data_IF_353375610070
#
_entry.id   IF_353375610070
#
_cell.length_a   1.000
_cell.length_b   1.000
_cell.length_c   1.000
_cell.angle_alpha   90.00
_cell.angle_beta   90.00
_cell.angle_gamma   90.00
#
_symmetry.space_group_name_H-M   'P 1'
#
loop_
_entity.id
_entity.type
_entity.pdbx_description
1 polymer ?
#
# COMPACT_ATOMS: atom_id res chain seq x y z
N UNK A 1 32.77 14.28 124.76
CA UNK A 1 33.26 13.78 123.57
C UNK A 1 33.77 12.75 123.36
N UNK A 2 35.22 13.34 124.23
CA UNK A 2 36.35 11.82 123.87
C UNK A 2 36.14 10.23 124.13
N UNK A 3 35.40 10.32 125.17
CA UNK A 3 35.07 8.75 125.62
C UNK A 3 33.98 8.03 124.31
N UNK A 4 33.28 9.25 123.91
CA UNK A 4 32.28 8.66 122.45
C UNK A 4 33.19 8.48 121.21
N UNK A 5 34.23 9.46 121.15
CA UNK A 5 34.77 8.69 119.95
C UNK A 5 36.02 7.67 120.37
N UNK A 6 36.11 7.12 121.31
CA UNK A 6 36.66 5.97 121.85
C UNK A 6 36.05 3.91 121.64
N UNK A 7 34.33 4.96 121.78
CA UNK A 7 33.82 3.76 121.94
C UNK A 7 33.30 2.93 120.62
N UNK A 8 32.90 4.73 119.46
CA UNK A 8 32.98 4.57 118.30
C UNK A 8 34.15 3.65 117.25
N UNK A 9 35.69 4.12 117.68
CA UNK A 9 36.41 3.74 117.55
C UNK A 9 36.32 1.57 117.71
N UNK A 10 35.90 1.80 118.97
CA UNK A 10 36.52 0.05 119.37
C UNK A 10 35.12 -0.80 118.95
N UNK A 11 34.08 0.00 118.24
CA UNK A 11 32.62 -0.78 117.98
C UNK A 11 32.19 -0.79 116.87
N UNK A 12 33.43 -0.09 116.15
CA UNK A 12 32.87 0.16 114.61
C UNK A 12 32.46 -0.82 113.65
N UNK A 13 32.75 -1.97 113.54
CA UNK A 13 31.83 -3.22 113.04
C UNK A 13 30.62 -3.47 113.41
N UNK A 14 30.42 -3.10 114.22
CA UNK A 14 29.00 -3.32 114.77
C UNK A 14 27.61 -2.30 114.40
N UNK A 15 28.76 -1.06 114.78
CA UNK A 15 28.10 0.15 113.93
C UNK A 15 27.64 0.24 112.74
N UNK A 16 28.32 -0.19 111.64
CA UNK A 16 28.50 -0.26 110.15
C UNK A 16 27.15 -1.55 110.24
N UNK A 17 27.33 -2.58 111.04
CA UNK A 17 26.11 -3.99 110.74
C UNK A 17 25.03 -3.14 111.23
N UNK A 18 24.86 -2.45 112.03
CA UNK A 18 23.78 -1.67 112.65
C UNK A 18 23.10 -0.56 111.57
N UNK A 19 23.91 -0.18 111.03
CA UNK A 19 23.89 0.92 109.93
C UNK A 19 23.52 0.20 108.66
N UNK A 20 23.91 -1.16 108.32
CA UNK A 20 23.23 -2.04 107.00
C UNK A 20 22.17 -2.33 107.51
N UNK A 21 21.74 -3.18 108.63
CA UNK A 21 20.80 -3.53 109.23
C UNK A 21 19.62 -2.76 109.37
N UNK A 22 19.68 -0.85 109.74
CA UNK A 22 18.83 -0.16 109.42
C UNK A 22 18.78 0.37 108.29
N UNK A 23 19.35 0.24 107.11
CA UNK A 23 19.27 1.04 105.28
C UNK A 23 18.34 -0.47 105.03
N UNK A 24 18.50 -1.65 105.28
CA UNK A 24 17.45 -2.76 104.74
C UNK A 24 16.47 -2.59 105.56
N UNK A 25 16.79 -2.41 106.72
CA UNK A 25 15.03 -2.23 107.88
C UNK A 25 14.52 -0.89 107.67
N UNK A 26 15.45 0.10 106.79
CA UNK A 26 14.62 1.28 105.75
C UNK A 26 14.40 1.14 104.38
N UNK A 27 14.58 0.11 104.14
CA UNK A 27 13.60 -0.59 102.68
C UNK A 27 12.35 -0.37 102.68
N UNK A 28 11.67 1.26 102.37
CA UNK A 28 10.85 1.42 101.72
C UNK A 28 11.32 0.69 100.46
N UNK A 29 10.26 -0.17 100.15
CA UNK A 29 10.15 -0.68 99.35
C UNK A 29 9.27 -0.13 98.13
N UNK A 30 9.67 -0.46 96.54
CA UNK A 30 8.81 0.57 95.30
C UNK A 30 7.36 0.60 95.98
N UNK A 31 6.88 1.99 95.93
CA UNK A 31 5.86 2.66 96.74
C UNK A 31 4.53 1.37 96.09
N UNK A 32 3.70 1.13 96.81
CA UNK A 32 2.83 0.44 96.28
C UNK A 32 2.23 1.10 94.73
N UNK A 33 2.68 2.14 94.46
CA UNK A 33 1.75 3.04 93.20
C UNK A 33 2.93 2.64 92.32
N UNK A 34 4.04 2.72 92.28
CA UNK A 34 5.28 2.30 91.27
C UNK A 34 4.89 0.85 91.27
N UNK A 35 4.82 0.01 91.67
CA UNK A 35 3.93 -1.61 91.62
C UNK A 35 2.40 -1.49 90.97
N UNK A 36 1.51 -1.17 91.25
CA UNK A 36 0.51 -0.96 90.48
C UNK A 36 0.53 -0.50 89.50
N UNK A 37 1.31 0.89 89.20
CA UNK A 37 1.55 1.04 87.82
C UNK A 37 2.46 0.38 86.89
N UNK A 38 3.66 -0.38 87.05
CA UNK A 38 4.25 -1.94 86.26
C UNK A 38 3.71 -2.68 86.31
N UNK A 39 2.88 -2.94 87.20
CA UNK A 39 1.83 -3.76 86.75
C UNK A 39 0.74 -3.98 85.53
N UNK A 40 0.12 -2.49 85.66
CA UNK A 40 -0.75 -1.91 85.10
C UNK A 40 -0.15 -1.76 83.30
N UNK A 41 0.91 -1.65 83.37
CA UNK A 41 1.53 -1.89 82.52
C UNK A 41 1.74 -3.37 81.53
N UNK A 42 2.02 -3.89 82.58
CA UNK A 42 2.06 -5.24 82.08
C UNK A 42 0.92 -5.64 81.80
N UNK A 43 0.12 -5.55 82.08
CA UNK A 43 -1.48 -5.62 82.42
C UNK A 43 -1.48 -5.54 80.77
N UNK A 44 -1.23 -4.21 80.31
CA UNK A 44 -1.75 -3.47 78.99
C UNK A 44 -0.50 -4.31 77.35
N UNK A 45 0.41 -4.16 78.17
CA UNK A 45 1.59 -5.47 77.21
C UNK A 45 0.95 -6.57 76.95
N UNK A 46 0.96 -7.43 77.57
CA UNK A 46 0.19 -8.55 77.86
C UNK A 46 -0.99 -8.31 76.81
N UNK A 47 -1.64 -7.46 77.00
CA UNK A 47 -3.26 -7.43 75.97
C UNK A 47 -2.85 -7.12 73.91
N UNK A 48 -1.80 -6.30 74.27
CA UNK A 48 -1.39 -5.89 73.06
C UNK A 48 -0.59 -7.08 72.62
N UNK A 49 0.44 -7.83 72.87
CA UNK A 49 0.68 -9.07 71.99
C UNK A 49 0.18 -10.38 72.51
N UNK A 50 -0.72 -10.31 73.21
CA UNK A 50 -2.28 -11.41 72.20
C UNK A 50 -2.94 -11.24 71.53
N UNK A 51 -3.60 -9.52 71.17
CA UNK A 51 -3.62 -9.21 70.02
C UNK A 51 -3.24 -9.55 68.77
N UNK A 52 -1.97 -8.36 68.58
CA UNK A 52 -0.81 -8.81 67.49
C UNK A 52 -0.59 -10.67 67.56
N UNK A 53 -0.71 -11.31 68.21
CA UNK A 53 -0.09 -12.65 68.07
C UNK A 53 -2.03 -13.13 67.31
N UNK A 54 -2.90 -12.81 67.53
CA UNK A 54 -4.03 -12.62 66.99
C UNK A 54 -4.02 -12.43 65.47
N UNK A 55 -3.65 -11.31 64.83
CA UNK A 55 -3.59 -10.43 63.76
C UNK A 55 -2.50 -11.32 63.16
N UNK A 56 -1.42 -11.69 63.63
CA UNK A 56 -0.29 -12.17 62.55
C UNK A 56 -0.71 -13.51 62.18
N UNK A 57 -1.35 -14.64 63.00
CA UNK A 57 -2.11 -15.79 63.20
C UNK A 57 -3.26 -15.36 61.74
N UNK A 58 -3.90 -14.45 61.99
CA UNK A 58 -5.15 -13.81 60.59
C UNK A 58 -4.55 -13.83 59.43
N UNK A 59 -3.60 -13.14 59.76
CA UNK A 59 -3.02 -12.69 58.35
C UNK A 59 -2.28 -13.31 57.71
N UNK A 60 -1.28 -14.56 58.62
CA UNK A 60 -0.73 -16.04 57.99
C UNK A 60 -1.57 -16.28 57.34
N UNK A 61 -2.90 -16.77 57.82
CA UNK A 61 -3.68 -17.90 57.39
C UNK A 61 -4.51 -16.86 55.69
N UNK A 62 -4.86 -15.60 55.66
CA UNK A 62 -5.02 -15.11 54.67
C UNK A 62 -4.06 -15.12 53.56
N UNK A 63 -2.92 -14.44 53.98
CA UNK A 63 -1.66 -15.11 53.16
C UNK A 63 -2.00 -16.76 52.69
N UNK A 64 -2.27 -18.00 53.31
CA UNK A 64 -1.89 -19.10 52.51
C UNK A 64 -3.22 -19.03 51.50
N UNK A 65 -4.30 -18.46 52.08
CA UNK A 65 -5.44 -18.24 50.92
C UNK A 65 -5.53 -18.01 49.85
N UNK A 66 -4.43 -16.71 49.68
CA UNK A 66 -4.37 -15.89 48.57
C UNK A 66 -3.46 -16.54 47.99
N UNK A 67 -2.39 -16.94 48.75
CA UNK A 67 -1.27 -18.14 47.52
C UNK A 67 -2.05 -19.30 47.05
N UNK A 68 -3.15 -20.19 47.82
CA UNK A 68 -3.63 -20.96 47.29
C UNK A 68 -4.69 -20.91 46.05
N UNK A 69 -4.77 -19.49 45.83
CA UNK A 69 -6.14 -19.25 45.26
C UNK A 69 -5.00 -18.79 43.97
N UNK A 70 -3.92 -17.94 43.64
CA UNK A 70 -3.05 -17.41 43.08
C UNK A 70 -2.71 -19.11 42.53
N UNK A 71 -2.34 -19.96 42.84
CA UNK A 71 -1.57 -21.39 42.66
C UNK A 71 -2.71 -21.80 41.94
N UNK A 72 -4.16 -21.57 41.99
CA UNK A 72 -5.32 -22.08 41.88
C UNK A 72 -5.99 -21.52 40.47
N UNK A 73 -5.78 -20.40 40.27
CA UNK A 73 -5.34 -19.39 39.07
C UNK A 73 -4.39 -19.67 38.13
N UNK A 74 -3.01 -20.27 38.58
CA UNK A 74 -2.32 -20.04 37.82
C UNK A 74 -2.08 -21.03 36.33
N UNK A 75 -3.36 -22.26 36.25
CA UNK A 75 -3.91 -22.78 34.89
C UNK A 75 -4.20 -21.75 34.51
N UNK A 76 -5.58 -20.78 34.73
CA UNK A 76 -5.80 -20.17 33.41
C UNK A 76 -5.27 -19.27 33.14
N UNK A 77 -4.09 -18.42 33.45
CA UNK A 77 -3.16 -17.62 33.23
C UNK A 77 -2.76 -18.53 31.66
N UNK A 78 -2.05 -19.38 31.98
CA UNK A 78 -1.34 -20.15 30.72
C UNK A 78 -2.23 -20.25 29.85
N UNK A 79 -4.18 -20.83 30.13
CA UNK A 79 -4.85 -21.34 28.92
C UNK A 79 -4.51 -19.93 28.09
N UNK A 80 -5.19 -18.97 28.77
CA UNK A 80 -4.86 -17.31 28.28
C UNK A 80 -4.41 -17.08 27.15
N UNK A 81 -3.04 -17.04 27.70
CA UNK A 81 -1.32 -16.98 27.16
C UNK A 81 -1.61 -17.88 25.72
N UNK A 82 -1.55 -18.95 25.49
CA UNK A 82 -1.98 -20.06 24.73
C UNK A 82 -3.16 -19.86 23.84
N UNK A 83 -4.22 -19.50 24.03
CA UNK A 83 -5.22 -19.00 23.35
C UNK A 83 -4.68 -18.02 22.43
N UNK A 84 -4.05 -16.76 23.37
CA UNK A 84 -4.00 -15.75 22.19
C UNK A 84 -2.42 -15.75 21.73
N UNK A 85 -1.64 -17.02 21.79
CA UNK A 85 -0.60 -17.08 20.89
C UNK A 85 -1.35 -18.16 19.67
N UNK A 86 -2.31 -18.99 19.95
CA UNK A 86 -3.04 -19.87 18.63
C UNK A 86 -3.41 -18.87 18.27
N UNK A 87 -4.10 -17.58 18.35
CA UNK A 87 -4.98 -17.05 17.31
C UNK A 87 -4.23 -15.80 16.97
N UNK A 88 -3.23 -15.25 17.24
CA UNK A 88 -2.09 -14.31 16.66
C UNK A 88 -1.53 -15.47 15.82
N UNK A 89 -1.21 -16.73 15.82
CA UNK A 89 -0.71 -17.84 14.60
C UNK A 89 -1.71 -17.85 12.99
N UNK A 90 -2.71 -18.11 13.76
CA UNK A 90 -4.36 -18.07 13.19
C UNK A 90 -4.49 -16.97 12.12
N UNK A 91 -3.94 -16.00 12.84
CA UNK A 91 -4.47 -14.54 12.06
C UNK A 91 -3.23 -14.34 11.49
N UNK A 92 -1.73 -14.86 10.99
CA UNK A 92 -0.64 -14.20 10.17
C UNK A 92 -0.79 -15.60 9.46
N UNK A 93 -1.15 -16.75 9.52
CA UNK A 93 -1.50 -17.41 8.30
C UNK A 93 -2.63 -17.35 7.71
N UNK A 94 -3.67 -16.70 7.87
CA UNK A 94 -4.82 -16.34 7.27
C UNK A 94 -4.17 -14.91 6.22
N UNK A 95 -3.57 -14.15 6.97
CA UNK A 95 -2.89 -12.63 5.98
C UNK A 95 -2.13 -13.63 5.31
N UNK A 96 -1.02 -13.89 5.55
CA UNK A 96 -0.24 -15.29 4.36
C UNK A 96 -1.00 -15.01 3.68
N UNK A 97 -1.79 -16.37 3.89
CA UNK A 97 -2.65 -16.78 2.70
C UNK A 97 -3.11 -15.89 1.17
N UNK A 98 -3.84 -14.64 2.26
CA UNK A 98 -4.62 -13.81 1.74
C UNK A 98 -3.96 -12.79 0.48
N UNK A 99 -2.61 -12.37 1.12
CA UNK A 99 -1.21 -11.85 0.23
C UNK A 99 -0.91 -12.91 -0.60
N UNK A 100 -0.88 -14.35 -0.60
CA UNK A 100 -0.52 -15.08 -1.84
C UNK A 100 -1.45 -15.38 -2.45
N UNK A 101 -3.16 -15.16 -2.20
CA UNK A 101 -3.97 -15.44 -3.21
C UNK A 101 -4.37 -14.20 -4.25
N UNK A 102 -3.75 -13.09 -3.47
CA UNK A 102 -3.54 -12.00 -4.05
C UNK A 102 -2.54 -12.01 -4.69
N UNK A 103 -1.55 -12.13 -4.76
CA UNK A 103 -0.25 -12.09 -5.86
C UNK A 103 -0.66 -13.08 -7.05
N UNK A 104 -1.11 -14.30 -6.39
CA UNK A 104 -1.58 -15.03 -7.88
C UNK A 104 -2.63 -14.31 -8.42
N UNK A 105 -3.74 -13.68 -8.11
CA UNK A 105 -4.51 -12.92 -9.05
C UNK A 105 -4.01 -12.16 -9.95
N UNK A 106 -3.09 -10.99 -9.42
CA UNK A 106 -2.55 -10.19 -10.26
C UNK A 106 -1.67 -10.66 -10.92
N UNK A 107 -0.71 -11.50 -10.80
CA UNK A 107 0.48 -12.16 -12.06
C UNK A 107 -0.95 -12.84 -13.03
N UNK A 108 -1.95 -13.58 -12.62
CA UNK A 108 -3.17 -13.94 -14.03
C UNK A 108 -3.78 -13.00 -14.74
N UNK A 109 -3.99 -12.04 -13.97
CA UNK A 109 -4.29 -10.70 -14.56
C UNK A 109 -3.59 -9.59 -15.21
N UNK A 110 -1.91 -9.95 -15.05
CA UNK A 110 -1.21 -9.13 -15.86
C UNK A 110 -0.97 -10.03 -16.83
N UNK A 111 -1.00 -11.69 -17.11
CA UNK A 111 -0.74 -12.63 -18.05
C UNK A 111 -2.02 -12.25 -18.90
N UNK A 112 -3.23 -12.13 -18.55
CA UNK A 112 -4.30 -11.84 -19.53
C UNK A 112 -4.16 -10.98 -19.86
N UNK A 113 -4.12 -9.66 -19.88
CA UNK A 113 -3.37 -8.44 -20.21
C UNK A 113 -2.64 -8.32 -21.54
N UNK A 114 -1.47 -8.77 -21.02
CA UNK A 114 -0.17 -9.04 -22.24
C UNK A 114 -0.53 -9.85 -23.44
N UNK A 115 -1.48 -10.76 -23.17
CA UNK A 115 -2.01 -11.83 -23.92
C UNK A 115 -2.60 -11.01 -24.89
N UNK A 116 -3.59 -10.82 -24.18
CA UNK A 116 -5.07 -9.72 -25.08
C UNK A 116 -3.80 -8.54 -25.83
N UNK A 117 -3.09 -8.24 -25.29
CA UNK A 117 -2.07 -6.93 -25.93
C UNK A 117 -1.54 -7.30 -26.81
N UNK A 118 -1.02 -8.30 -26.88
CA UNK A 118 -0.04 -9.46 -28.07
C UNK A 118 -1.12 -9.19 -29.20
N UNK A 119 -2.56 -9.90 -29.18
CA UNK A 119 -3.49 -10.30 -29.66
C UNK A 119 -3.76 -9.31 -30.76
N UNK A 120 -3.99 -7.85 -30.37
CA UNK A 120 -4.37 -6.67 -30.25
C UNK A 120 -3.34 -6.10 -31.63
N UNK A 121 -2.30 -6.27 -31.21
CA UNK A 121 -0.94 -6.01 -31.76
C UNK A 121 -0.99 -6.84 -33.39
N UNK A 122 -0.97 -7.93 -33.08
CA UNK A 122 -0.85 -8.64 -34.50
C UNK A 122 -2.34 -8.87 -35.24
N UNK A 123 -3.37 -8.76 -34.63
CA UNK A 123 -4.62 -8.06 -35.71
C UNK A 123 -4.55 -7.02 -36.36
N UNK A 124 -3.84 -5.86 -35.34
CA UNK A 124 -3.80 -4.82 -36.04
C UNK A 124 -2.26 -4.47 -37.13
N UNK A 125 -1.12 -5.76 -37.01
CA UNK A 125 -0.40 -5.73 -38.16
C UNK A 125 -0.87 -6.85 -39.28
N UNK A 126 -1.75 -7.48 -39.02
CA UNK A 126 -2.69 -8.28 -40.33
C UNK A 126 -3.39 -7.29 -41.05
N UNK A 127 -4.31 -6.57 -40.13
CA UNK A 127 -4.97 -5.36 -41.16
C UNK A 127 -4.35 -4.76 -41.28
N UNK A 128 -3.34 -4.08 -40.82
CA UNK A 128 -2.33 -3.00 -41.92
C UNK A 128 -1.39 -3.90 -43.07
N UNK A 129 -0.95 -4.90 -43.06
CA UNK A 129 -0.53 -5.74 -43.97
C UNK A 129 -1.73 -5.85 -45.65
N UNK A 130 -3.09 -6.18 -45.13
CA UNK A 130 -4.08 -6.75 -45.99
C UNK A 130 -4.40 -4.81 -46.60
N UNK A 131 -4.26 -3.93 -45.81
CA UNK A 131 -4.48 -2.73 -46.65
C UNK A 131 -3.38 -2.23 -47.59
N UNK A 132 -2.30 -2.76 -47.44
CA UNK A 132 -1.12 -1.94 -48.13
C UNK A 132 -1.25 -3.00 -49.79
N UNK A 133 -1.68 -1.36 -50.49
CA UNK A 133 -1.40 -1.45 -51.27
C UNK A 133 -0.97 -1.92 -52.64
N UNK A 134 -0.72 -2.84 -54.11
CA UNK A 134 0.39 -3.19 -54.88
C UNK A 134 -0.28 -2.63 -55.88
N UNK A 135 1.39 -3.24 -57.18
CA UNK A 135 1.57 -2.04 -58.36
C UNK A 135 0.29 -2.74 -58.95
N UNK A 136 0.14 -4.19 -59.11
CA UNK A 136 -1.59 -4.66 -59.82
C UNK A 136 -2.86 -3.69 -59.14
N UNK A 137 -2.78 -3.61 -57.97
CA UNK A 137 -3.93 -3.38 -57.46
C UNK A 137 -4.27 -1.73 -57.81
N UNK A 138 -2.73 -0.89 -57.74
CA UNK A 138 -3.05 0.64 -58.70
C UNK A 138 -3.22 0.79 -59.86
N UNK A 139 -2.42 -0.25 -60.90
CA UNK A 139 -2.87 -0.50 -62.25
C UNK A 139 -4.50 -0.46 -62.21
N UNK A 140 -5.16 -1.29 -61.51
CA UNK A 140 -6.55 -1.81 -61.35
C UNK A 140 -7.45 -0.69 -60.89
N UNK A 141 -7.37 -0.14 -60.47
CA UNK A 141 -7.80 1.34 -59.60
C UNK A 141 -8.04 2.18 -60.64
N UNK A 142 -6.70 2.62 -61.12
CA UNK A 142 -6.84 3.56 -62.02
C UNK A 142 -7.12 3.23 -63.40
N UNK A 143 -7.50 2.58 -64.04
CA UNK A 143 -8.40 1.60 -64.77
C UNK A 143 -9.43 1.89 -65.22
N UNK A 144 -10.12 1.81 -63.83
CA UNK A 144 -11.70 1.54 -63.09
C UNK A 144 -11.84 3.21 -63.45
N UNK A 145 -11.12 4.29 -62.97
CA UNK A 145 -11.53 5.22 -63.22
C UNK A 145 -11.32 6.62 -64.43
N UNK A 146 -10.61 5.41 -65.41
CA UNK A 146 -10.18 5.89 -66.47
C UNK A 146 -9.97 4.66 -68.08
N UNK A 147 -10.56 4.92 -68.94
CA UNK A 147 -10.45 4.45 -70.21
C UNK A 147 -9.15 4.33 -70.78
N UNK A 148 -8.65 5.29 -70.70
CA UNK A 148 -7.71 5.25 -71.50
C UNK A 148 -6.39 6.06 -70.24
N UNK A 149 -5.68 4.94 -70.03
CA UNK A 149 -4.41 5.10 -68.81
C UNK A 149 -3.22 4.85 -70.00
N UNK A 150 -1.81 5.87 -69.74
CA UNK A 150 -0.84 5.38 -70.01
C UNK A 150 0.32 5.77 -68.75
N UNK A 151 1.21 5.04 -68.83
CA UNK A 151 2.89 5.32 -68.24
C UNK A 151 2.25 5.37 -66.34
N UNK A 152 1.55 4.44 -66.17
CA UNK A 152 1.09 4.05 -64.93
C UNK A 152 2.74 3.58 -64.40
N UNK A 153 3.01 3.77 -63.11
CA UNK A 153 4.39 3.61 -62.33
C UNK A 153 3.67 3.84 -60.68
N UNK A 154 4.87 2.62 -59.99
CA UNK A 154 4.20 2.57 -58.90
C UNK A 154 5.96 2.39 -57.60
N UNK A 155 6.67 3.01 -57.61
CA UNK A 155 7.84 2.89 -57.10
C UNK A 155 7.78 3.46 -55.52
N UNK A 156 8.18 3.06 -54.97
CA UNK A 156 8.82 3.66 -53.72
C UNK A 156 7.79 4.31 -52.96
N UNK A 157 6.46 4.23 -52.96
CA UNK A 157 5.04 4.81 -52.22
C UNK A 157 4.68 5.97 -53.53
N UNK A 158 5.50 6.27 -54.31
CA UNK A 158 5.49 6.98 -54.86
C UNK A 158 4.01 6.70 -56.69
N UNK A 159 3.06 7.32 -56.57
CA UNK A 159 2.43 6.72 -58.05
C UNK A 159 2.18 7.63 -59.30
N UNK A 160 2.37 7.06 -60.54
CA UNK A 160 2.52 8.35 -61.31
C UNK A 160 1.65 7.80 -62.73
N UNK A 161 0.44 8.42 -63.12
CA UNK A 161 -0.06 7.86 -64.65
C UNK A 161 -0.24 9.46 -65.15
N UNK A 162 -0.95 9.05 -66.57
CA UNK A 162 -0.89 9.70 -67.34
C UNK A 162 -2.16 9.09 -68.17
N UNK A 163 -3.30 9.94 -67.65
CA UNK A 163 -5.12 9.83 -68.00
C UNK A 163 -5.23 10.78 -69.43
N UNK A 164 -5.59 10.22 -70.21
CA UNK A 164 -6.32 11.13 -71.31
C UNK A 164 -7.63 11.16 -71.14
N UNK A 165 -8.13 12.51 -71.35
CA UNK A 165 -9.43 13.27 -70.66
C UNK A 165 -10.57 12.89 -72.17
N UNK A 166 -11.78 12.23 -72.26
CA UNK A 166 -12.82 12.39 -73.41
C UNK A 166 -13.21 13.52 -73.30
N UNK A 167 -13.17 14.14 -74.50
CA UNK A 167 -13.57 15.79 -75.07
C UNK A 167 -15.12 15.11 -74.40
N UNK A 168 -15.49 16.26 -73.67
CA UNK A 168 -16.85 16.93 -73.49
C UNK A 168 -17.33 18.26 -73.74
N UNK A 169 -18.15 18.43 -74.69
CA UNK A 169 -18.36 19.54 -75.09
C UNK A 169 -19.17 20.55 -74.10
N UNK A 170 -18.97 20.21 -72.75
CA UNK A 170 -20.03 20.76 -71.69
C UNK A 170 -18.89 21.39 -70.49
N UNK A 171 -17.42 20.47 -70.42
CA UNK A 171 -16.73 20.86 -69.34
C UNK A 171 -15.24 20.88 -69.94
N UNK A 172 -14.77 21.72 -69.21
CA UNK A 172 -13.22 22.81 -69.81
C UNK A 172 -12.34 20.99 -69.44
N UNK A 173 -11.33 21.21 -69.86
CA UNK A 173 -10.23 20.08 -69.29
C UNK A 173 -10.00 19.77 -68.31
N UNK A 174 -9.88 21.60 -67.63
CA UNK A 174 -9.28 21.56 -66.40
C UNK A 174 -10.60 20.95 -65.58
N UNK A 175 -11.69 21.35 -65.66
CA UNK A 175 -12.90 20.56 -64.42
C UNK A 175 -12.89 19.20 -64.73
N UNK A 176 -12.38 18.48 -65.58
CA UNK A 176 -12.78 17.10 -65.75
C UNK A 176 -11.52 16.64 -65.30
N UNK A 177 -10.04 17.19 -65.64
CA UNK A 177 -8.85 17.05 -65.01
C UNK A 177 -9.25 16.94 -63.33
N UNK A 178 -9.61 17.80 -62.72
CA UNK A 178 -9.53 18.22 -61.35
C UNK A 178 -10.87 16.93 -60.77
N UNK A 179 -12.07 16.40 -61.29
CA UNK A 179 -12.77 15.84 -60.97
C UNK A 179 -12.44 14.48 -61.15
N UNK A 180 -11.64 14.19 -62.01
CA UNK A 180 -10.65 12.62 -61.96
C UNK A 180 -10.04 12.25 -61.34
N UNK A 181 -9.17 13.63 -61.12
CA UNK A 181 -7.81 13.22 -59.74
C UNK A 181 -8.96 12.87 -58.75
N UNK A 182 -9.98 13.79 -58.16
CA UNK A 182 -10.48 13.49 -56.86
C UNK A 182 -10.89 12.41 -56.50
N UNK A 183 -12.00 11.98 -57.13
CA UNK A 183 -11.84 10.96 -57.70
C UNK A 183 -11.29 9.43 -57.55
N UNK A 184 -10.48 9.47 -58.16
CA UNK A 184 -9.17 8.72 -58.21
C UNK A 184 -8.12 8.58 -57.08
N UNK A 185 -8.27 9.78 -56.76
CA UNK A 185 -7.26 10.32 -55.15
C UNK A 185 -8.00 9.36 -54.14
N UNK A 186 -9.24 9.58 -53.74
CA UNK A 186 -10.13 9.32 -53.20
C UNK A 186 -10.28 7.72 -52.88
N UNK A 187 -10.35 7.15 -53.88
CA UNK A 187 -10.44 5.70 -53.69
C UNK A 187 -9.32 5.32 -53.30
N UNK A 188 -7.96 6.12 -53.89
CA UNK A 188 -6.56 5.20 -53.38
C UNK A 188 -6.15 5.66 -51.67
N UNK A 189 -7.11 6.58 -51.50
CA UNK A 189 -7.10 6.42 -49.86
C UNK A 189 -6.95 5.75 -49.24
N UNK A 190 -7.98 4.94 -49.50
CA UNK A 190 -8.67 3.68 -48.81
C UNK A 190 -7.43 2.57 -48.84
N UNK A 191 -6.54 3.04 -49.73
CA UNK A 191 -5.49 1.80 -49.76
C UNK A 191 -4.08 2.54 -49.19
N UNK A 192 -3.24 1.74 -47.88
CA UNK A 192 -2.06 2.24 -47.37
C UNK A 192 -0.57 1.78 -48.17
N UNK A 193 0.62 2.36 -48.10
CA UNK A 193 1.26 1.88 -48.54
C UNK A 193 1.88 2.78 -50.05
N UNK A 194 1.47 3.74 -50.37
CA UNK A 194 1.49 4.90 -51.26
C UNK A 194 1.60 6.37 -50.37
N UNK A 195 2.19 7.48 -51.29
CA UNK A 195 2.28 8.61 -50.17
C UNK A 195 2.24 9.78 -51.08
N UNK A 196 2.44 9.37 -52.89
CA UNK A 196 2.36 10.83 -53.54
C UNK A 196 1.65 10.08 -54.78
N UNK A 197 0.51 11.00 -54.79
CA UNK A 197 0.45 10.88 -56.12
C UNK A 197 0.10 11.67 -56.82
N UNK A 198 0.77 11.43 -58.52
CA UNK A 198 0.90 12.42 -59.59
C UNK A 198 0.09 12.25 -60.89
N UNK A 199 -0.59 12.78 -61.60
CA UNK A 199 -1.46 12.19 -62.35
C UNK A 199 -1.07 13.49 -63.30
N UNK A 200 -0.46 12.95 -64.73
CA UNK A 200 -0.55 13.96 -65.78
C UNK A 200 -2.18 13.92 -66.92
N UNK A 201 -2.45 14.71 -67.16
CA UNK A 201 -3.67 14.62 -67.96
C UNK A 201 -3.35 15.82 -69.04
N UNK A 202 -3.34 15.16 -70.56
CA UNK A 202 -2.35 15.90 -71.41
C UNK A 202 -3.25 16.66 -72.15
N UNK A 203 -3.03 18.41 -72.22
CA UNK A 203 -3.99 19.55 -72.74
C UNK A 203 -4.41 19.97 -71.69
N UNK A 204 -4.82 19.74 -69.97
CA UNK A 204 -5.25 19.87 -69.47
C UNK A 204 -4.25 20.85 -68.28
N UNK A 205 -2.77 19.85 -67.94
CA UNK A 205 -2.12 19.82 -66.96
C UNK A 205 -1.95 18.98 -65.81
N UNK A 206 -0.83 18.52 -64.75
CA UNK A 206 -0.62 17.85 -63.94
C UNK A 206 -0.83 18.17 -62.90
N UNK A 207 -1.36 17.30 -61.93
CA UNK A 207 -1.87 17.70 -60.62
C UNK A 207 -0.85 16.25 -59.59
N UNK A 208 0.14 16.90 -58.21
CA UNK A 208 0.74 15.94 -57.49
C UNK A 208 0.21 16.67 -55.80
N UNK A 209 -0.04 15.42 -55.47
CA UNK A 209 -0.47 15.41 -54.19
C UNK A 209 0.33 14.45 -53.12
N UNK A 210 0.43 14.92 -51.65
CA UNK A 210 1.05 14.25 -50.76
C UNK A 210 -0.30 13.55 -50.30
N UNK A 211 -0.41 12.15 -49.30
CA UNK A 211 -1.10 11.28 -49.17
C UNK A 211 -1.84 12.07 -47.31
N UNK A 212 -0.19 12.98 -47.00
CA UNK A 212 -0.93 13.71 -45.83
C UNK A 212 -1.14 14.67 -45.94
N UNK A 213 -1.69 15.19 -46.85
CA UNK A 213 -2.50 16.65 -47.19
C UNK A 213 -3.69 16.32 -47.51
N UNK A 214 -4.55 15.49 -47.00
CA UNK A 214 -5.90 14.64 -47.47
C UNK A 214 -6.42 15.43 -45.76
N UNK A 215 -8.22 15.65 -45.90
CA UNK A 215 -8.74 16.31 -44.91
C UNK A 215 -9.50 15.30 -44.75
N UNK A 216 -9.88 15.08 -43.58
CA UNK A 216 -11.05 13.92 -42.74
C UNK A 216 -12.27 14.85 -42.82
N UNK A 217 -13.20 13.98 -43.09
CA UNK A 217 -14.79 14.36 -43.00
C UNK A 217 -15.39 13.13 -42.55
N UNK A 218 -17.06 13.75 -41.68
CA UNK A 218 -18.12 12.48 -41.77
C UNK A 218 -18.24 11.40 -42.28
N UNK A 219 -17.51 11.40 -43.99
CA UNK A 219 -17.56 10.40 -45.10
C UNK A 219 -16.65 9.61 -45.40
N UNK A 220 -15.15 10.65 -44.71
CA UNK A 220 -13.67 9.42 -44.79
C UNK A 220 -12.83 10.81 -45.41
N UNK A 221 -11.98 10.03 -45.73
CA UNK A 221 -10.62 10.76 -45.85
C UNK A 221 -10.65 10.94 -47.34
N UNK A 222 -10.26 12.64 -48.09
CA UNK A 222 -10.36 13.05 -49.40
C UNK A 222 -9.07 14.08 -49.46
N UNK A 223 -9.10 14.46 -51.08
CA UNK A 223 -8.32 16.02 -50.90
C UNK A 223 -9.36 16.74 -51.17
N UNK A 224 -9.18 18.21 -51.00
CA UNK A 224 -9.69 18.99 -50.88
C UNK A 224 -10.03 20.17 -52.50
N UNK A 225 -10.89 19.94 -53.15
CA UNK A 225 -11.47 19.87 -53.96
C UNK A 225 -10.29 21.85 -54.98
N UNK A 226 -10.70 22.48 -53.77
CA UNK A 226 -9.68 23.39 -54.22
C UNK A 226 -8.12 23.47 -53.98
N UNK A 227 -7.42 22.59 -53.35
CA UNK A 227 -6.00 22.71 -53.45
C UNK A 227 -5.76 21.77 -54.38
N UNK A 228 -6.85 21.16 -55.22
CA UNK A 228 -6.04 20.10 -56.76
C UNK A 228 -6.29 21.36 -57.66
N UNK A 229 -7.59 22.11 -57.90
CA UNK A 229 -7.31 23.39 -58.94
C UNK A 229 -6.05 23.90 -58.75
N UNK A 230 -5.89 24.38 -57.47
CA UNK A 230 -4.58 25.33 -57.48
C UNK A 230 -3.18 24.78 -58.19
N UNK A 231 -3.50 23.51 -57.71
CA UNK A 231 -1.91 22.77 -58.57
C UNK A 231 -1.82 22.37 -59.77
N UNK A 232 -3.33 22.24 -60.21
CA UNK A 232 -3.48 21.68 -61.44
C UNK A 232 -2.22 22.79 -62.54
N UNK A 233 -1.08 22.26 -63.04
CA UNK A 233 -0.51 23.63 -63.61
C UNK A 233 -0.16 22.25 -65.70
#
# INVERSE_FOLDING_TARGET
MKVVLGFLKKRWKYVITALIALSIGAAVGPSQEQIDSANAKVDELKKQLSAETETVASLETENKDLQAKVDEAAPWFKMQDEQKQKEAEAKAAEEKRLAEEKAKQEEAAAKAKAEADAKAAEEAKVEQSEQQITADKVNEIIKDYSYVVNNVSFKNGEIKATIELAPMEQFSAEDLAVNGYSQLSDELLNHEGWQVLTVTYPGAGTISMNRNEKETNEFGDYFPTLEIEERLN
#
